data_IF_659239495323
#
_entry.id   IF_659239495323
#
_cell.length_a   1.000
_cell.length_b   1.000
_cell.length_c   1.000
_cell.angle_alpha   90.00
_cell.angle_beta   90.00
_cell.angle_gamma   90.00
#
_symmetry.space_group_name_H-M   'P 1'
#
loop_
_entity.id
_entity.type
_entity.pdbx_description
1 polymer ?
#
# COMPACT_ATOMS: atom_id res chain seq x y z
N UNK A 1 2.70 -26.23 0.39
CA UNK A 1 1.80 -24.94 -0.15
C UNK A 1 0.62 -24.33 1.31
N UNK A 2 0.03 -25.63 1.90
CA UNK A 2 -0.95 -25.47 2.59
C UNK A 2 -0.38 -24.30 4.17
N UNK A 3 0.81 -23.98 4.78
CA UNK A 3 0.99 -23.17 5.67
C UNK A 3 1.36 -21.92 5.52
N UNK A 4 1.66 -21.68 4.20
CA UNK A 4 1.98 -20.08 3.51
C UNK A 4 0.27 -19.60 3.31
N UNK A 5 -0.06 -20.17 2.81
CA UNK A 5 -1.77 -19.90 2.54
C UNK A 5 -2.74 -19.19 3.60
N UNK A 6 -2.65 -20.45 4.71
CA UNK A 6 -2.74 -20.19 6.52
C UNK A 6 -2.36 -19.22 7.34
N UNK A 7 -1.46 -18.56 6.76
CA UNK A 7 -0.53 -17.47 7.17
C UNK A 7 -0.68 -16.37 6.91
N UNK A 8 -1.35 -16.68 5.32
CA UNK A 8 -1.68 -15.41 5.03
C UNK A 8 -2.94 -14.74 5.30
N UNK A 9 -3.58 -15.56 5.31
CA UNK A 9 -5.23 -15.48 6.04
C UNK A 9 -5.27 -14.54 7.25
N UNK A 10 -4.17 -15.13 7.93
CA UNK A 10 -4.33 -14.76 9.68
C UNK A 10 -3.54 -13.01 9.74
N UNK A 11 -2.50 -12.89 8.79
CA UNK A 11 -1.56 -12.31 9.30
C UNK A 11 -1.94 -10.09 8.72
N UNK A 12 -3.32 -10.40 7.92
CA UNK A 12 -3.42 -9.61 7.21
C UNK A 12 -4.80 -8.77 7.66
N UNK A 13 -5.89 -9.44 8.27
CA UNK A 13 -7.45 -9.22 8.68
C UNK A 13 -7.11 -9.09 10.13
N UNK A 14 -7.28 -7.78 10.21
CA UNK A 14 -6.97 -7.08 11.76
C UNK A 14 -8.80 -6.72 12.04
N UNK A 15 -9.34 -8.25 13.05
CA UNK A 15 -10.67 -7.62 13.51
C UNK A 15 -10.59 -6.65 14.91
N UNK A 16 -11.15 -5.79 14.44
CA UNK A 16 -11.80 -4.65 15.45
C UNK A 16 -13.31 -4.36 15.28
N UNK A 17 -14.36 -5.12 15.82
CA UNK A 17 -15.71 -4.35 15.69
C UNK A 17 -16.03 -2.95 15.15
N UNK A 18 -17.17 -3.30 14.04
CA UNK A 18 -17.71 -2.25 13.72
C UNK A 18 -16.69 -1.14 12.74
N UNK A 19 -15.64 -1.32 12.06
CA UNK A 19 -15.19 -0.74 11.17
C UNK A 19 -14.53 -1.39 10.27
N UNK A 20 -14.28 -0.80 9.13
CA UNK A 20 -13.92 -1.25 7.56
C UNK A 20 -12.34 -2.00 7.62
N UNK A 21 -12.68 -3.23 7.14
CA UNK A 21 -11.64 -4.01 7.17
C UNK A 21 -10.92 -3.38 5.90
N UNK A 22 -9.35 -3.08 6.71
CA UNK A 22 -8.08 -2.23 5.78
C UNK A 22 -7.06 -3.53 5.59
N UNK A 23 -6.97 -3.37 4.38
CA UNK A 23 -5.79 -4.61 3.93
C UNK A 23 -4.74 -3.76 3.69
N UNK A 24 -3.48 -4.34 4.08
CA UNK A 24 -2.04 -3.95 3.98
C UNK A 24 -1.32 -5.00 2.65
N UNK A 25 -1.42 -3.38 1.60
CA UNK A 25 -1.02 -3.90 -0.21
C UNK A 25 0.36 -4.36 0.12
N UNK A 26 1.82 -3.84 0.98
CA UNK A 26 3.04 -3.83 1.06
C UNK A 26 3.61 -5.00 1.83
N UNK A 27 2.97 -5.11 2.57
CA UNK A 27 2.88 -6.87 3.45
C UNK A 27 2.57 -7.65 2.75
N UNK A 28 1.70 -8.05 2.22
CA UNK A 28 1.63 -9.03 1.07
C UNK A 28 2.49 -9.12 0.03
N UNK A 29 2.95 -7.75 -0.51
CA UNK A 29 4.07 -8.02 -1.53
C UNK A 29 5.03 -8.29 -1.01
N UNK A 30 5.36 -8.02 0.43
CA UNK A 30 6.74 -7.87 0.45
C UNK A 30 7.04 -9.61 0.49
N UNK A 31 5.68 -10.37 1.34
CA UNK A 31 5.84 -11.72 1.21
C UNK A 31 5.73 -12.97 0.01
N UNK A 32 5.80 -12.57 -0.80
CA UNK A 32 5.33 -12.88 -2.40
C UNK A 32 6.64 -12.41 -3.16
N UNK A 33 7.56 -11.58 -2.65
CA UNK A 33 8.50 -10.61 -3.88
C UNK A 33 9.85 -11.23 -3.94
N UNK A 34 10.14 -11.21 -5.12
CA UNK A 34 11.33 -12.10 -5.55
C UNK A 34 11.14 -13.56 -5.73
N UNK A 35 9.87 -13.96 -5.32
CA UNK A 35 9.79 -15.42 -5.45
C UNK A 35 8.43 -15.81 -7.11
N UNK A 36 9.30 -17.00 -7.38
CA UNK A 36 8.56 -17.85 -8.42
C UNK A 36 6.96 -18.29 -7.33
N UNK A 37 5.29 -17.74 -7.79
CA UNK A 37 4.47 -18.51 -6.90
C UNK A 37 3.68 -18.98 -8.42
N UNK A 38 3.17 -20.07 -7.96
CA UNK A 38 2.06 -21.11 -8.41
C UNK A 38 1.14 -21.12 -7.51
N UNK A 39 -0.08 -20.70 -7.94
CA UNK A 39 -1.43 -20.40 -7.21
C UNK A 39 -2.12 -21.78 -7.50
N UNK A 40 -2.43 -21.86 -8.55
CA UNK A 40 -3.73 -23.09 -9.19
C UNK A 40 -2.75 -24.36 -9.66
N UNK A 41 -1.54 -24.35 -9.87
CA UNK A 41 -0.86 -25.28 -10.41
C UNK A 41 -0.81 -25.66 -11.91
N UNK A 42 -1.22 -24.56 -12.23
CA UNK A 42 -1.20 -24.93 -13.72
C UNK A 42 -0.35 -23.77 -14.34
N UNK A 43 0.32 -24.25 -15.98
CA UNK A 43 1.62 -23.23 -16.51
C UNK A 43 2.70 -22.73 -15.68
N UNK A 44 2.78 -23.18 -14.34
CA UNK A 44 3.57 -22.92 -13.41
C UNK A 44 3.82 -21.46 -13.21
N UNK A 45 4.62 -20.43 -12.41
CA UNK A 45 4.83 -19.17 -12.23
C UNK A 45 4.13 -17.97 -13.29
N UNK A 46 2.96 -17.90 -13.47
CA UNK A 46 2.38 -16.53 -14.45
C UNK A 46 1.72 -16.01 -13.69
N UNK A 47 1.69 -14.58 -14.83
CA UNK A 47 1.18 -13.59 -14.01
C UNK A 47 -0.36 -13.61 -13.21
N UNK A 48 -1.28 -14.66 -13.60
CA UNK A 48 -2.89 -15.23 -12.97
C UNK A 48 -2.57 -14.95 -11.86
N UNK A 49 -1.09 -15.96 -11.34
CA UNK A 49 -0.85 -16.71 -10.01
C UNK A 49 -0.92 -15.35 -8.95
N UNK A 50 -0.37 -14.30 -9.49
CA UNK A 50 -0.23 -12.77 -8.64
C UNK A 50 -2.03 -12.65 -8.28
N UNK A 51 -2.58 -12.75 -9.50
CA UNK A 51 -3.94 -12.27 -9.27
C UNK A 51 -4.67 -12.95 -8.27
N UNK A 52 -4.49 -14.45 -8.97
CA UNK A 52 -4.85 -15.36 -7.18
C UNK A 52 -4.55 -15.49 -5.59
N UNK A 53 -3.11 -15.31 -6.16
CA UNK A 53 -2.61 -15.28 -4.51
C UNK A 53 -3.56 -13.63 -3.60
N UNK A 54 -3.57 -12.52 -4.71
CA UNK A 54 -4.01 -11.36 -4.28
C UNK A 54 -5.44 -11.23 -3.67
N UNK A 55 -6.37 -11.88 -4.85
CA UNK A 55 -7.75 -12.53 -4.17
C UNK A 55 -7.63 -13.32 -2.69
N UNK A 56 -7.23 -14.66 -2.69
CA UNK A 56 -6.78 -15.06 -1.47
C UNK A 56 -6.65 -14.55 -0.49
N UNK A 57 -5.93 -13.38 -0.61
CA UNK A 57 -5.19 -11.89 0.74
C UNK A 57 -6.51 -11.25 1.13
N UNK A 58 -7.26 -11.19 -0.05
CA UNK A 58 -8.54 -10.32 0.34
C UNK A 58 -10.05 -11.05 0.65
N UNK A 59 -9.00 -12.39 1.24
CA UNK A 59 -10.51 -13.65 1.40
C UNK A 59 -11.17 -14.01 0.56
N UNK A 60 -11.11 -13.83 -0.60
CA UNK A 60 -11.75 -14.67 -1.70
C UNK A 60 -11.07 -16.44 -1.59
N UNK A 61 -11.66 -17.08 -2.45
CA UNK A 61 -11.57 -18.29 -3.38
C UNK A 61 -10.75 -18.83 -4.68
N UNK A 62 -9.44 -19.18 -4.36
CA UNK A 62 -8.96 -19.26 -5.82
C UNK A 62 -9.90 -19.53 -6.79
N UNK A 63 -10.73 -20.58 -6.69
CA UNK A 63 -11.83 -20.96 -7.80
C UNK A 63 -12.28 -19.71 -8.41
N UNK A 64 -12.70 -18.57 -7.82
CA UNK A 64 -13.81 -17.93 -8.25
C UNK A 64 -12.58 -16.40 -9.18
N UNK A 65 -11.37 -16.69 -9.16
CA UNK A 65 -10.67 -15.91 -9.86
C UNK A 65 -9.77 -16.92 -11.21
N UNK A 66 -10.55 -17.96 -11.53
CA UNK A 66 -10.24 -18.57 -12.65
C UNK A 66 -10.69 -17.86 -14.04
N UNK A 67 -9.66 -17.71 -15.01
CA UNK A 67 -9.83 -17.26 -16.27
C UNK A 67 -11.01 -18.24 -16.88
N UNK A 68 -11.98 -17.17 -17.73
CA UNK A 68 -12.75 -17.90 -18.53
C UNK A 68 -12.48 -18.40 -19.86
N UNK A 69 -12.96 -19.43 -20.27
CA UNK A 69 -13.14 -19.50 -21.99
C UNK A 69 -11.60 -20.37 -22.28
N UNK A 70 -10.69 -19.94 -22.95
CA UNK A 70 -9.11 -19.97 -23.18
C UNK A 70 -7.95 -19.86 -22.17
N UNK A 71 -8.47 -19.76 -21.01
CA UNK A 71 -7.72 -19.24 -19.95
C UNK A 71 -6.72 -18.17 -20.02
N UNK A 72 -7.07 -17.11 -20.99
CA UNK A 72 -7.04 -15.82 -20.58
C UNK A 72 -7.25 -14.70 -19.93
N UNK A 73 -6.11 -13.97 -18.97
CA UNK A 73 -6.64 -13.61 -17.92
C UNK A 73 -7.25 -12.80 -18.03
N UNK A 74 -7.03 -11.41 -18.69
CA UNK A 74 -8.41 -10.85 -19.23
C UNK A 74 -9.37 -10.67 -19.38
N UNK A 75 -10.01 -12.41 -19.83
CA UNK A 75 -11.39 -12.97 -19.96
C UNK A 75 -11.92 -12.56 -18.18
N UNK A 76 -11.45 -12.48 -17.05
CA UNK A 76 -12.19 -12.35 -15.80
C UNK A 76 -12.61 -11.07 -15.73
N UNK A 77 -11.88 -10.01 -16.38
CA UNK A 77 -12.26 -8.63 -16.52
C UNK A 77 -13.85 -8.74 -17.46
N UNK A 78 -13.22 -9.18 -18.58
CA UNK A 78 -14.61 -8.51 -19.78
C UNK A 78 -15.90 -9.99 -19.50
N UNK A 79 -15.62 -11.08 -18.61
CA UNK A 79 -16.79 -11.14 -18.43
C UNK A 79 -17.79 -11.66 -17.08
N UNK A 80 -16.51 -10.33 -15.96
CA UNK A 80 -17.24 -10.05 -15.12
C UNK A 80 -18.60 -9.19 -14.80
N UNK A 81 -19.60 -9.49 -14.12
CA UNK A 81 -19.75 -10.23 -13.18
C UNK A 81 -20.27 -11.62 -13.32
N UNK A 82 -20.67 -12.18 -14.21
CA UNK A 82 -21.49 -13.56 -15.25
C UNK A 82 -20.38 -14.71 -14.80
N UNK A 83 -19.32 -14.40 -15.05
CA UNK A 83 -18.75 -16.47 -14.74
C UNK A 83 -18.23 -15.65 -13.81
N UNK A 84 -17.89 -15.73 -12.70
CA UNK A 84 -17.59 -15.85 -11.36
C UNK A 84 -18.14 -14.58 -10.43
N UNK A 85 -19.56 -15.20 -10.07
CA UNK A 85 -20.56 -14.29 -9.37
C UNK A 85 -19.66 -14.14 -7.50
N UNK A 86 -18.87 -14.73 -7.13
CA UNK A 86 -18.00 -14.45 -5.69
C UNK A 86 -16.91 -13.67 -6.06
N UNK A 87 -16.21 -12.78 -7.14
CA UNK A 87 -15.96 -11.65 -6.93
C UNK A 87 -16.08 -10.70 -6.78
N UNK A 88 -17.56 -10.36 -7.02
CA UNK A 88 -18.75 -9.36 -6.75
C UNK A 88 -18.52 -9.22 -5.07
N UNK A 89 -18.45 -10.21 -4.62
CA UNK A 89 -17.92 -9.74 -2.82
C UNK A 89 -16.58 -9.39 -2.58
N UNK A 90 -15.89 -9.46 -3.65
CA UNK A 90 -14.21 -8.74 -3.47
C UNK A 90 -13.94 -7.53 -4.04
N UNK A 91 -14.67 -7.98 -5.22
CA UNK A 91 -13.91 -6.31 -6.16
C UNK A 91 -15.41 -5.72 -6.36
N UNK A 92 -15.31 -4.85 -7.27
CA UNK A 92 -16.24 -3.67 -8.28
C UNK A 92 -15.51 -3.59 -9.65
N UNK A 93 -16.11 -3.51 -10.59
CA UNK A 93 -15.76 -3.46 -12.07
C UNK A 93 -15.52 -1.77 -12.45
N UNK A 94 -14.37 -1.55 -12.78
CA UNK A 94 -13.76 -0.11 -13.33
C UNK A 94 -13.01 0.22 -14.63
N UNK A 95 -13.68 1.17 -15.52
CA UNK A 95 -12.46 1.34 -16.41
C UNK A 95 -11.17 1.73 -16.28
N UNK A 96 -10.09 1.35 -17.20
CA UNK A 96 -8.43 1.25 -17.48
C UNK A 96 -8.30 2.99 -17.11
N UNK A 97 -9.09 3.67 -17.30
CA UNK A 97 -8.46 5.27 -17.27
C UNK A 97 -8.28 5.88 -15.90
N UNK A 98 -8.89 5.05 -14.93
CA UNK A 98 -8.72 5.79 -13.59
C UNK A 98 -7.85 4.34 -12.93
N UNK A 99 -6.80 4.05 -12.50
CA UNK A 99 -5.91 3.17 -11.88
C UNK A 99 -6.00 3.57 -10.49
N UNK A 100 -6.18 2.73 -9.43
CA UNK A 100 -6.30 3.24 -7.75
C UNK A 100 -5.26 1.98 -7.47
N UNK A 101 -4.20 2.20 -6.15
CA UNK A 101 -3.81 1.04 -5.49
C UNK A 101 -4.41 0.23 -5.01
N UNK A 102 -4.08 -0.93 -5.50
CA UNK A 102 -4.73 -2.27 -4.80
C UNK A 102 -5.51 -2.54 -6.23
N UNK A 103 -5.72 -2.20 -6.92
CA UNK A 103 -6.72 -2.04 -8.36
C UNK A 103 -5.87 -3.60 -9.02
N UNK A 104 -6.68 -4.57 -9.79
CA UNK A 104 -6.26 -6.11 -10.42
C UNK A 104 -6.30 -4.90 -11.99
N UNK A 105 -5.36 -4.80 -12.37
CA UNK A 105 -5.06 -4.21 -13.97
C UNK A 105 -5.24 -5.76 -14.70
N UNK A 106 -6.14 -5.29 -16.03
CA UNK A 106 -6.17 -6.91 -16.98
C UNK A 106 -5.90 -6.03 -18.25
N UNK A 107 -4.98 -6.37 -18.91
CA UNK A 107 -4.92 -6.32 -20.63
C UNK A 107 -5.13 -7.58 -21.45
N UNK A 108 -5.76 -7.06 -22.42
CA UNK A 108 -6.17 -7.57 -23.50
C UNK A 108 -5.04 -7.66 -24.88
N UNK A 109 -3.92 -6.91 -24.51
CA UNK A 109 -2.49 -6.62 -24.78
C UNK A 109 -1.72 -6.23 -24.38
N UNK A 110 -0.38 -7.07 -24.34
CA UNK A 110 0.70 -6.48 -23.51
C UNK A 110 2.03 -6.28 -24.02
N UNK A 111 2.74 -5.76 -24.29
CA UNK A 111 3.60 -5.56 -25.63
C UNK A 111 4.78 -6.90 -25.12
N UNK A 112 4.50 -7.86 -24.08
CA UNK A 112 5.59 -9.14 -24.92
C UNK A 112 4.40 -10.33 -23.94
N UNK A 113 3.33 -10.09 -24.12
CA UNK A 113 2.49 -11.09 -23.79
C UNK A 113 1.00 -11.51 -24.10
N UNK A 114 0.23 -12.14 -24.85
CA UNK A 114 -1.25 -12.03 -25.49
C UNK A 114 -1.80 -11.18 -24.54
N UNK A 115 -2.17 -11.53 -23.56
CA UNK A 115 -3.10 -11.23 -21.99
C UNK A 115 -2.31 -11.06 -20.69
N UNK A 116 -2.47 -10.13 -20.29
CA UNK A 116 -1.37 -9.74 -18.50
C UNK A 116 -2.53 -9.20 -17.70
N UNK A 117 -2.11 -9.62 -16.47
CA UNK A 117 -2.58 -8.99 -15.26
C UNK A 117 -1.58 -8.46 -13.93
N UNK A 118 -1.90 -7.67 -13.69
CA UNK A 118 -1.23 -6.85 -12.70
C UNK A 118 -1.89 -6.48 -11.47
N UNK A 119 -1.43 -6.53 -9.90
CA UNK A 119 -1.73 -5.43 -9.13
C UNK A 119 -1.32 -4.27 -8.88
N UNK A 120 -2.10 -3.05 -8.56
CA UNK A 120 -1.16 -1.45 -9.02
C UNK A 120 -0.96 -1.02 -7.76
N UNK A 121 0.20 -0.59 -7.55
CA UNK A 121 0.67 0.04 -6.35
C UNK A 121 0.72 1.45 -6.19
N UNK A 122 0.72 2.14 -7.11
CA UNK A 122 0.44 3.72 -7.77
C UNK A 122 -1.12 3.57 -8.67
N UNK A 123 -1.32 4.82 -8.80
CA UNK A 123 -1.75 5.56 -9.93
C UNK A 123 -1.22 5.32 -11.24
N UNK A 124 -2.37 5.87 -12.11
CA UNK A 124 -1.27 6.41 -13.25
C UNK A 124 -0.36 7.34 -12.88
N UNK A 125 0.78 7.54 -13.38
CA UNK A 125 1.84 8.29 -13.75
C UNK A 125 1.83 9.33 -14.56
N UNK A 126 2.34 10.90 -14.94
CA UNK A 126 2.39 11.67 -16.10
C UNK A 126 3.17 10.88 -17.37
N UNK A 127 3.90 9.97 -17.16
CA UNK A 127 4.62 9.27 -18.73
C UNK A 127 3.93 8.25 -18.84
N UNK A 128 2.60 7.84 -18.25
CA UNK A 128 1.73 7.32 -18.59
C UNK A 128 1.63 5.52 -18.98
N UNK A 129 2.44 5.29 -17.69
CA UNK A 129 3.04 4.22 -16.71
C UNK A 129 1.83 4.02 -15.56
N UNK A 130 2.11 3.01 -14.44
CA UNK A 130 1.82 2.54 -13.15
C UNK A 130 2.83 1.84 -12.61
N UNK A 131 2.84 1.86 -11.64
CA UNK A 131 3.97 0.48 -10.67
C UNK A 131 2.85 -0.68 -10.26
N UNK A 132 2.70 -1.79 -11.08
CA UNK A 132 2.57 -2.70 -11.00
C UNK A 132 3.39 -3.92 -9.97
N UNK A 133 3.20 -4.55 -9.44
CA UNK A 133 2.66 -6.14 -9.36
C UNK A 133 2.80 -7.21 -10.00
N UNK A 134 3.91 -7.28 -10.57
CA UNK A 134 3.41 -8.78 -11.59
C UNK A 134 4.64 -9.65 -11.58
N UNK A 135 4.22 -11.01 -12.57
CA UNK A 135 4.85 -11.96 -12.26
C UNK A 135 4.99 -12.58 -14.07
N UNK A 136 6.12 -13.31 -14.56
CA UNK A 136 6.35 -13.79 -15.64
C UNK A 136 7.02 -12.72 -16.58
N UNK A 137 8.05 -13.04 -17.49
CA UNK A 137 8.89 -14.38 -17.25
C UNK A 137 9.72 -14.15 -15.91
N UNK A 138 9.90 -13.38 -15.43
CA UNK A 138 10.49 -13.21 -14.18
C UNK A 138 9.96 -13.46 -12.84
N UNK A 139 10.27 -13.68 -11.41
CA UNK A 139 9.53 -13.61 -10.14
C UNK A 139 8.59 -12.48 -10.23
N UNK A 140 7.61 -12.17 -8.69
CA UNK A 140 7.03 -11.77 -8.53
C UNK A 140 8.18 -10.03 -8.28
N UNK A 141 7.97 -9.23 -9.27
CA UNK A 141 8.48 -7.97 -8.56
C UNK A 141 7.43 -6.99 -8.72
N UNK A 142 7.96 -5.79 -8.41
CA UNK A 142 6.87 -4.36 -8.53
C UNK A 142 7.93 -3.37 -9.55
N UNK A 143 7.53 -2.96 -10.49
CA UNK A 143 7.98 -2.47 -11.91
C UNK A 143 7.09 -1.34 -12.55
N UNK A 144 7.55 0.02 -13.37
CA UNK A 144 6.56 0.34 -14.27
C UNK A 144 5.81 -0.72 -15.33
N UNK A 145 4.59 -0.31 -15.67
CA UNK A 145 4.10 -1.10 -16.32
C UNK A 145 3.02 -0.24 -17.28
N UNK A 146 2.78 -0.37 -18.57
CA UNK A 146 2.09 0.77 -19.51
C UNK A 146 0.41 0.97 -19.32
N UNK A 147 0.27 2.04 -19.75
CA UNK A 147 -1.11 1.76 -19.92
C UNK A 147 -1.88 1.23 -21.19
N UNK A 148 -1.23 1.05 -22.30
CA UNK A 148 -1.61 0.52 -23.31
C UNK A 148 -2.28 -1.05 -23.02
N UNK A 149 -2.72 -0.72 -24.13
CA UNK A 149 -3.78 -2.64 -24.06
C UNK A 149 -5.06 -2.95 -22.51
N UNK A 150 -4.42 -1.75 -21.92
CA UNK A 150 -5.54 -2.11 -20.79
C UNK A 150 -6.63 -2.43 -21.07
N UNK A 151 -7.41 -3.26 -20.35
CA UNK A 151 -8.54 -3.73 -20.91
C UNK A 151 -10.08 -3.27 -19.67
N UNK A 152 -9.58 -2.87 -18.53
CA UNK A 152 -10.22 -2.53 -17.19
C UNK A 152 -9.45 -3.18 -15.97
N UNK A 153 -9.86 -2.36 -14.96
CA UNK A 153 -9.19 -2.81 -13.51
C UNK A 153 -10.44 -3.74 -12.61
N UNK A 154 -10.68 -4.11 -11.16
CA UNK A 154 -11.01 -4.65 -10.36
C UNK A 154 -10.63 -4.26 -9.54
N UNK A 155 -11.62 -3.37 -8.41
CA UNK A 155 -10.97 -2.37 -7.36
C UNK A 155 -11.23 -3.52 -6.07
N UNK A 156 -10.21 -3.81 -5.42
CA UNK A 156 -11.05 -4.30 -3.93
C UNK A 156 -12.09 -3.33 -3.08
N UNK A 157 -13.22 -4.13 -2.43
CA UNK A 157 -14.30 -3.18 -1.80
C UNK A 157 -13.33 -3.04 -0.20
N UNK A 158 -12.07 -3.77 0.01
CA UNK A 158 -11.38 -3.83 1.30
C UNK A 158 -10.70 -2.28 0.82
N UNK A 159 -10.51 -1.36 1.85
CA UNK A 159 -10.28 -0.23 1.82
C UNK A 159 -8.35 -0.56 1.85
N UNK A 160 -8.04 -0.02 0.85
CA UNK A 160 -6.69 -0.77 0.74
C UNK A 160 -5.11 1.15 1.57
N UNK A 161 -4.75 0.32 2.48
CA UNK A 161 -3.83 0.85 3.27
C UNK A 161 -2.89 1.56 2.35
N UNK A 162 -2.87 3.29 2.43
CA UNK A 162 -2.00 4.12 1.70
C UNK A 162 -2.45 4.81 0.47
N UNK A 163 -4.17 4.08 0.18
CA UNK A 163 -4.49 4.52 -1.06
C UNK A 163 -5.65 6.13 -0.82
N UNK A 164 -5.26 6.83 -0.18
CA UNK A 164 -5.49 8.12 -0.46
C UNK A 164 -5.43 8.77 -1.72
N UNK A 165 -6.53 9.27 -2.29
CA UNK A 165 -6.46 10.28 -3.65
C UNK A 165 -5.95 11.53 -2.85
N UNK A 166 -4.94 12.30 -3.83
CA UNK A 166 -4.73 12.95 -3.18
C UNK A 166 -6.24 14.12 -3.81
N UNK A 167 -7.04 14.63 -2.95
CA UNK A 167 -8.11 15.64 -3.38
C UNK A 167 -7.79 17.12 -3.43
N UNK A 168 -7.78 17.23 -4.56
CA UNK A 168 -7.31 18.73 -4.79
C UNK A 168 -8.70 19.34 -3.37
N UNK A 169 -7.63 20.66 -2.85
CA UNK A 169 -8.08 21.13 -1.69
C UNK A 169 -9.15 21.87 -1.65
N UNK A 170 -10.26 21.81 -0.82
CA UNK A 170 -11.69 22.35 -0.62
C UNK A 170 -10.96 23.85 0.34
N UNK A 171 -11.96 24.86 -0.02
CA UNK A 171 -11.66 25.63 1.03
C UNK A 171 -12.75 25.79 2.02
N UNK A 172 -12.31 25.68 3.09
CA UNK A 172 -12.43 26.44 4.57
C UNK A 172 -14.28 26.07 4.87
N UNK A 173 -14.32 25.38 5.53
CA UNK A 173 -15.13 25.53 6.64
C UNK A 173 -16.30 24.28 7.88
N UNK A 174 -16.45 24.46 8.90
CA UNK A 174 -15.63 23.29 9.79
C UNK A 174 -17.12 22.41 10.37
N UNK A 175 -16.87 21.34 10.80
CA UNK A 175 -17.48 20.41 11.68
C UNK A 175 -16.05 19.17 12.37
N UNK A 176 -16.19 19.67 13.73
CA UNK A 176 -15.32 18.46 14.68
C UNK A 176 -14.19 17.84 14.54
N UNK A 177 -12.98 17.83 14.69
CA UNK A 177 -11.97 17.16 14.58
C UNK A 177 -11.23 16.45 16.11
N UNK A 178 -12.23 16.05 16.85
CA UNK A 178 -11.02 16.21 18.24
C UNK A 178 -10.87 14.71 18.37
N UNK A 179 -11.34 13.52 17.94
CA UNK A 179 -10.21 12.20 17.93
C UNK A 179 -9.13 11.61 17.21
N UNK A 180 -9.07 11.77 15.76
CA UNK A 180 -8.10 11.89 14.95
C UNK A 180 -6.68 12.73 14.93
N UNK A 181 -6.90 13.99 15.39
CA UNK A 181 -5.38 14.69 15.58
C UNK A 181 -4.55 14.14 16.92
N UNK A 182 -5.08 13.06 17.62
CA UNK A 182 -4.36 13.04 18.92
C UNK A 182 -3.25 12.45 18.95
N UNK A 183 -2.92 11.41 17.64
CA UNK A 183 -1.66 11.19 17.51
C UNK A 183 -0.87 11.50 16.73
N UNK A 184 -0.69 12.22 16.14
CA UNK A 184 0.66 13.26 15.45
C UNK A 184 1.73 13.34 15.95
N UNK A 185 2.17 12.06 15.87
CA UNK A 185 4.15 12.35 15.87
C UNK A 185 4.44 13.42 15.48
N UNK A 186 5.21 14.37 15.60
CA UNK A 186 6.37 15.35 14.91
C UNK A 186 7.35 15.08 14.84
N UNK A 187 8.46 15.59 14.23
CA UNK A 187 9.74 15.00 13.92
C UNK A 187 10.37 16.47 13.40
N UNK A 188 11.60 16.92 13.88
CA UNK A 188 12.80 18.10 13.72
C UNK A 188 14.15 17.07 13.46
N UNK A 189 15.15 18.03 12.91
CA UNK A 189 16.19 18.48 13.61
C UNK A 189 16.88 19.07 13.63
N UNK A 190 17.99 18.95 14.44
CA UNK A 190 19.20 20.16 14.48
C UNK A 190 21.01 19.76 14.74
N UNK A 191 21.60 20.53 14.05
CA UNK A 191 23.03 20.02 14.12
C UNK A 191 23.75 20.21 15.23
N UNK A 192 24.87 19.74 15.85
CA UNK A 192 25.74 19.62 16.41
C UNK A 192 27.28 19.03 16.24
N UNK A 193 28.22 19.97 15.79
CA UNK A 193 29.51 19.98 15.94
C UNK A 193 29.49 19.10 14.82
N UNK A 194 28.95 18.83 13.61
CA UNK A 194 28.72 18.62 12.18
C UNK A 194 27.98 17.67 12.11
N UNK A 195 27.34 16.71 13.33
CA UNK A 195 26.06 16.23 13.06
C UNK A 195 24.89 16.33 13.43
N UNK A 196 24.31 15.73 12.25
CA UNK A 196 22.79 15.65 12.11
C UNK A 196 22.01 15.12 12.93
N UNK A 197 21.25 15.68 14.34
CA UNK A 197 20.20 15.23 15.15
C UNK A 197 18.98 15.23 14.56
N UNK A 198 18.37 14.05 14.49
CA UNK A 198 16.88 14.15 14.46
C UNK A 198 16.26 13.42 15.58
N UNK A 199 15.11 14.67 15.61
CA UNK A 199 14.12 14.17 16.90
C UNK A 199 13.07 13.73 16.35
N UNK A 200 12.22 13.13 17.21
CA UNK A 200 10.63 12.55 17.39
C UNK A 200 10.20 12.82 18.63
N UNK A 201 8.86 13.59 18.41
CA UNK A 201 7.70 14.32 19.55
C UNK A 201 6.54 13.31 19.42
N UNK A 202 6.10 13.26 20.43
CA UNK A 202 4.70 13.06 20.33
C UNK A 202 3.88 13.98 21.58
N UNK A 203 3.18 14.81 21.39
CA UNK A 203 2.72 15.88 22.63
C UNK A 203 1.78 15.16 23.39
N UNK A 204 1.09 14.25 23.10
CA UNK A 204 -0.35 13.36 23.62
C UNK A 204 0.71 12.46 24.78
N UNK A 205 1.56 11.59 23.97
CA UNK A 205 2.11 10.97 24.73
C UNK A 205 3.57 11.39 25.64
N UNK A 206 4.29 12.70 25.60
CA UNK A 206 5.46 13.18 26.17
C UNK A 206 6.61 12.31 25.83
N UNK A 207 6.57 11.80 24.15
CA UNK A 207 7.84 11.48 23.54
C UNK A 207 8.88 12.09 23.21
N UNK A 208 10.17 11.68 23.34
CA UNK A 208 10.90 12.97 22.95
C UNK A 208 12.06 11.32 22.65
N UNK A 209 12.35 11.53 21.49
CA UNK A 209 13.63 11.01 21.31
C UNK A 209 14.54 11.11 19.96
N UNK A 210 16.20 11.17 20.52
CA UNK A 210 16.89 12.19 19.64
C UNK A 210 18.03 10.98 19.15
N UNK A 211 18.05 10.83 17.54
CA UNK A 211 19.26 9.63 17.30
C UNK A 211 20.17 10.80 16.32
N UNK A 212 21.01 10.50 16.02
CA UNK A 212 22.32 10.76 15.25
C UNK A 212 21.91 10.41 13.97
N UNK A 213 22.27 11.03 12.92
CA UNK A 213 22.03 10.35 11.26
C UNK A 213 23.34 10.73 10.83
N UNK A 214 24.30 9.86 10.51
CA UNK A 214 25.51 9.29 10.25
C UNK A 214 25.57 10.16 9.03
N UNK A 215 24.60 9.87 7.78
CA UNK A 215 25.14 10.18 6.03
C UNK A 215 23.39 11.59 5.51
N UNK A 216 22.39 11.65 6.28
CA UNK A 216 21.41 12.39 6.54
C UNK A 216 20.57 11.58 5.20
N UNK A 217 21.11 10.42 4.94
CA UNK A 217 20.28 9.70 4.07
C UNK A 217 19.15 8.18 5.05
N UNK A 218 19.85 8.04 6.29
CA UNK A 218 18.83 8.02 7.51
C UNK A 218 17.92 8.82 8.19
N UNK A 219 18.10 10.41 7.84
CA UNK A 219 17.07 10.83 8.36
C UNK A 219 15.66 10.08 7.27
N UNK A 220 15.90 10.56 6.02
CA UNK A 220 14.21 10.42 5.31
C UNK A 220 13.83 8.60 5.53
N UNK A 221 14.18 7.83 6.10
CA UNK A 221 13.39 6.36 5.90
C UNK A 221 12.62 6.61 7.50
N UNK A 222 13.46 7.50 8.38
CA UNK A 222 12.56 7.41 9.97
C UNK A 222 11.51 8.01 9.74
N UNK A 223 11.80 9.41 9.04
CA UNK A 223 10.57 10.23 8.86
C UNK A 223 9.73 10.10 7.94
N UNK A 224 9.85 9.15 6.92
CA UNK A 224 8.88 8.25 6.54
C UNK A 224 8.45 7.59 6.97
N UNK A 225 8.99 6.45 7.96
CA UNK A 225 8.32 5.83 9.22
C UNK A 225 7.36 6.35 9.48
N UNK A 226 7.69 7.45 10.49
CA UNK A 226 6.60 8.18 11.32
C UNK A 226 5.79 9.16 10.47
N UNK A 227 5.76 9.05 9.11
CA UNK A 227 4.71 9.88 8.68
C UNK A 227 4.99 11.67 8.45
N UNK A 228 6.42 11.90 9.08
CA UNK A 228 6.65 13.30 9.20
C UNK A 228 7.22 14.02 7.93
N UNK A 229 7.45 13.10 7.00
CA UNK A 229 8.34 14.07 5.80
C UNK A 229 9.42 14.60 5.96
N UNK A 230 9.58 15.03 5.26
CA UNK A 230 10.86 16.36 5.29
C UNK A 230 10.78 16.89 7.30
N UNK A 231 11.51 16.37 7.85
CA UNK A 231 11.92 17.13 8.69
C UNK A 231 11.98 18.51 8.72
N UNK A 232 11.78 19.71 9.31
CA UNK A 232 12.27 21.04 9.87
C UNK A 232 13.63 21.42 10.74
N UNK A 233 14.44 22.14 10.58
CA UNK A 233 15.55 21.83 11.05
C UNK A 233 15.30 22.86 11.94
N UNK A 234 15.78 22.72 13.77
CA UNK A 234 15.56 23.61 14.37
C UNK A 234 16.97 23.97 15.16
N UNK A 235 16.78 25.41 16.18
CA UNK A 235 18.20 25.68 17.22
C UNK A 235 18.35 24.34 18.11
N UNK A 236 19.41 24.09 18.42
CA UNK A 236 19.31 23.30 19.95
C UNK A 236 18.75 23.44 20.85
N UNK A 237 18.51 24.84 21.32
CA UNK A 237 18.15 25.42 22.34
C UNK A 237 16.58 25.19 22.11
N UNK A 238 15.99 25.21 20.41
CA UNK A 238 14.54 24.67 20.54
C UNK A 238 14.39 23.01 20.88
N UNK A 239 15.27 22.30 20.56
CA UNK A 239 15.40 20.90 20.66
C UNK A 239 15.04 20.63 22.19
N UNK A 240 16.02 21.43 23.47
CA UNK A 240 16.31 21.01 24.66
C UNK A 240 14.86 21.72 25.46
N UNK A 241 14.25 22.49 24.55
CA UNK A 241 12.81 23.22 25.24
C UNK A 241 11.80 22.62 25.13
N UNK A 242 11.58 21.45 23.74
CA UNK A 242 10.82 20.53 23.53
C UNK A 242 11.02 19.19 24.22
N UNK A 243 12.43 19.37 24.68
CA UNK A 243 12.59 17.72 25.61
C UNK A 243 11.98 18.18 26.74
N UNK A 244 12.15 19.18 27.48
CA UNK A 244 11.35 19.73 28.99
C UNK A 244 9.89 20.04 29.02
N UNK A 245 9.22 20.24 27.60
CA UNK A 245 7.86 20.09 27.39
C UNK A 245 7.48 19.00 27.33
N UNK A 246 7.94 17.67 26.43
CA UNK A 246 7.36 16.55 26.51
C UNK A 246 7.53 15.87 27.73
N UNK A 247 8.86 16.18 28.38
CA UNK A 247 9.14 15.65 29.87
C UNK A 247 7.79 15.98 30.83
N UNK A 248 7.19 17.43 31.08
CA UNK A 248 6.38 17.55 31.68
C UNK A 248 4.89 17.15 30.98
N UNK A 249 4.26 16.72 30.35
CA UNK A 249 3.16 16.01 29.42
C UNK A 249 3.49 14.66 30.01
N UNK A 250 4.83 14.12 30.00
CA UNK A 250 4.61 12.49 30.77
C UNK A 250 4.35 12.70 31.97
N UNK A 251 4.67 13.33 32.81
CA UNK A 251 4.80 13.66 34.17
C UNK A 251 3.07 14.05 34.53
N UNK A 252 2.07 14.17 33.23
CA UNK A 252 1.06 14.88 33.62
C UNK A 252 0.51 16.48 33.52
N UNK A 253 1.79 16.82 33.59
CA UNK A 253 1.73 18.36 33.71
C UNK A 253 1.51 19.32 32.47
N UNK A 254 0.28 19.83 32.06
CA UNK A 254 -0.03 20.52 30.51
C UNK A 254 -0.13 21.68 31.24
#
# INVERSE_FOLDING_TARGET
MTAVIKQIQKSYSTVMKGETMSFNLDAWFNAIRDKHIDVDGALGAQCHDVFLSYLLALGGVKNDGHAPRDGSTHYVWTDFPNHRPGLTRIFTKHAGANIQRGDVVFYSHYPYAGTHVAVAQTGVRSDGTYVGIDQNPNTVQSRPLPTSGIVGVLRPKQHILGNTPSKPSPKNNPTDPQEEDEMKTAGFFYRRGGDLICIITNPVSGLFHEYAANDGVYNSKIATAFGTGDFPEISVSHARKLEEDMAKVREGKR
#
